data_IF_971436458621
#
_entry.id   IF_971436458621
#
_cell.length_a   1.000
_cell.length_b   1.000
_cell.length_c   1.000
_cell.angle_alpha   90.00
_cell.angle_beta   90.00
_cell.angle_gamma   90.00
#
_symmetry.space_group_name_H-M   'P 1'
#
loop_
_entity.id
_entity.type
_entity.pdbx_description
1 polymer ?
#
# COMPACT_ATOMS: atom_id res chain seq x y z
N UNK A 1 -12.89 6.40 -15.44
CA UNK A 1 -12.59 5.25 -14.78
C UNK A 1 -11.11 5.18 -14.90
N UNK A 2 -10.24 5.00 -13.95
CA UNK A 2 -9.10 4.46 -13.95
C UNK A 2 -8.95 3.36 -15.06
N UNK A 3 -7.67 3.84 -15.52
CA UNK A 3 -7.38 2.68 -16.61
C UNK A 3 -6.87 1.19 -15.73
N UNK A 4 -6.26 0.38 -16.54
CA UNK A 4 -6.59 -0.75 -15.79
C UNK A 4 -5.12 -1.04 -15.02
N UNK A 5 -4.03 -0.22 -15.06
CA UNK A 5 -2.66 -0.34 -14.29
C UNK A 5 -2.99 0.63 -13.05
N UNK A 6 -4.08 1.47 -13.27
CA UNK A 6 -4.07 2.28 -11.82
C UNK A 6 -5.08 1.55 -10.94
N UNK A 7 -5.83 0.79 -11.92
CA UNK A 7 -6.96 -0.19 -10.94
C UNK A 7 -5.76 -1.29 -9.96
N UNK A 8 -5.26 -1.85 -11.21
CA UNK A 8 -3.84 -2.67 -10.49
C UNK A 8 -3.46 -2.02 -9.39
N UNK A 9 -2.57 -0.73 -9.81
CA UNK A 9 -2.10 -0.55 -8.28
C UNK A 9 -2.93 -0.13 -6.86
N UNK A 10 -3.61 0.57 -7.33
CA UNK A 10 -4.80 0.32 -6.41
C UNK A 10 -4.61 -0.77 -5.79
N UNK A 11 -5.25 -1.91 -5.92
CA UNK A 11 -5.40 -2.98 -6.00
C UNK A 11 -4.37 -3.69 -4.89
N UNK A 12 -3.17 -3.26 -5.30
CA UNK A 12 -1.61 -3.70 -4.33
C UNK A 12 -1.69 -2.81 -3.23
N UNK A 13 -2.03 -1.51 -3.62
CA UNK A 13 -2.13 -0.99 -2.25
C UNK A 13 -2.88 -1.20 -0.75
N UNK A 14 -3.89 -1.56 -1.50
CA UNK A 14 -5.36 -1.68 -0.77
C UNK A 14 -4.81 -3.12 0.28
N UNK A 15 -4.46 -4.06 -0.77
CA UNK A 15 -3.97 -5.22 -0.02
C UNK A 15 -2.51 -5.78 0.59
N UNK A 16 -1.80 -4.46 0.59
CA UNK A 16 -0.35 -4.19 1.65
C UNK A 16 -0.83 -3.60 2.69
N UNK A 17 -2.05 -2.23 2.51
CA UNK A 17 -2.32 -1.92 3.70
C UNK A 17 -3.26 -2.68 4.47
N UNK A 18 -4.11 -3.79 4.38
CA UNK A 18 -4.60 -4.78 4.78
C UNK A 18 -3.77 -5.76 5.91
N UNK A 19 -2.57 -5.91 4.94
CA UNK A 19 -1.48 -6.69 6.10
C UNK A 19 -0.81 -6.24 7.16
N UNK A 20 -0.99 -4.49 6.68
CA UNK A 20 -0.36 -3.59 7.50
C UNK A 20 -1.29 -3.76 8.62
N UNK A 21 -2.65 -3.26 8.89
CA UNK A 21 -3.63 -3.36 9.61
C UNK A 21 -3.84 -4.86 10.51
N UNK A 22 -3.28 -6.00 9.37
CA UNK A 22 -3.72 -6.95 9.97
C UNK A 22 -2.45 -7.85 10.57
N UNK A 23 -0.97 -7.31 10.62
CA UNK A 23 0.20 -7.80 11.47
C UNK A 23 0.10 -7.31 13.02
N UNK A 24 -0.17 -6.87 13.81
CA UNK A 24 -0.40 -6.66 15.54
C UNK A 24 -1.69 -7.40 16.28
N UNK A 25 -2.19 -8.00 15.06
CA UNK A 25 -3.76 -8.41 15.58
C UNK A 25 -4.70 -7.53 16.31
N UNK A 26 -4.44 -6.30 16.39
CA UNK A 26 -5.10 -5.41 16.73
C UNK A 26 -5.18 -3.75 16.10
N UNK A 27 -6.71 -4.19 15.64
CA UNK A 27 -7.70 -3.16 14.81
C UNK A 27 -7.56 -1.90 15.75
N UNK A 28 -7.04 -0.79 15.60
CA UNK A 28 -6.95 0.53 16.53
C UNK A 28 -7.71 1.74 15.56
N UNK A 29 -7.68 2.72 16.09
CA UNK A 29 -8.30 3.79 15.72
C UNK A 29 -7.45 4.57 14.32
N UNK A 30 -6.37 4.24 14.52
CA UNK A 30 -5.65 5.22 13.72
C UNK A 30 -5.31 4.29 12.40
N UNK A 31 -5.59 3.24 12.63
CA UNK A 31 -5.39 2.12 11.46
C UNK A 31 -6.44 2.48 11.17
N UNK A 32 -8.35 2.89 11.39
CA UNK A 32 -9.35 2.84 10.65
C UNK A 32 -9.12 4.29 10.08
N UNK A 33 -8.38 5.23 10.78
CA UNK A 33 -8.52 6.47 9.93
C UNK A 33 -7.23 6.74 8.84
N UNK A 34 -6.15 6.02 9.07
CA UNK A 34 -5.37 5.70 8.19
C UNK A 34 -6.08 4.78 6.66
N UNK A 35 -6.84 4.19 6.50
CA UNK A 35 -7.65 3.33 6.09
C UNK A 35 -8.81 4.52 5.04
N UNK A 36 -9.20 5.20 5.90
CA UNK A 36 -10.44 5.88 5.14
C UNK A 36 -9.42 7.08 5.05
N UNK A 37 -8.27 7.80 4.90
CA UNK A 37 -7.55 8.47 4.58
C UNK A 37 -6.89 7.81 2.67
N UNK A 38 -6.51 6.63 3.03
CA UNK A 38 -5.89 6.00 1.65
C UNK A 38 -6.64 5.75 0.44
N UNK A 39 -7.87 4.99 1.30
CA UNK A 39 -8.73 4.24 0.64
C UNK A 39 -10.41 4.86 0.77
N UNK A 40 -10.41 6.34 0.30
CA UNK A 40 -12.12 6.49 0.44
C UNK A 40 -12.97 5.91 -0.31
N UNK A 41 -14.07 5.33 0.60
CA UNK A 41 -14.94 4.37 0.07
C UNK A 41 -15.50 5.12 -1.76
N UNK A 42 -15.54 6.34 -1.92
CA UNK A 42 -15.64 6.43 -3.10
C UNK A 42 -14.49 6.35 -4.58
N UNK A 43 -13.71 6.43 -3.73
CA UNK A 43 -12.25 5.66 -4.57
C UNK A 43 -12.43 4.06 -4.85
N UNK A 44 -12.69 3.36 -3.76
CA UNK A 44 -12.73 1.99 -3.74
C UNK A 44 -14.32 1.58 -4.85
N UNK A 45 -15.13 2.12 -4.69
CA UNK A 45 -16.65 2.29 -5.46
C UNK A 45 -16.17 2.66 -7.16
N UNK A 46 -15.38 3.51 -7.39
CA UNK A 46 -15.17 3.72 -8.83
C UNK A 46 -14.09 3.10 -9.82
N UNK A 47 -13.10 2.66 -8.80
CA UNK A 47 -12.83 0.83 -9.29
C UNK A 47 -13.58 -0.13 -9.19
N UNK A 48 -14.92 -0.48 -8.83
CA UNK A 48 -15.69 -1.74 -8.68
C UNK A 48 -15.30 -2.08 -7.38
N UNK A 49 -14.57 -2.31 -6.66
CA UNK A 49 -13.73 -2.93 -5.50
C UNK A 49 -14.45 -3.41 -4.26
N UNK A 50 -15.77 -2.73 -3.91
CA UNK A 50 -16.51 -2.53 -2.86
C UNK A 50 -18.06 -2.68 -3.37
N UNK A 51 -18.34 -3.56 -2.72
CA UNK A 51 -19.91 -4.02 -2.71
C UNK A 51 -21.22 -2.47 -1.74
N UNK A 52 -22.59 -2.85 -2.00
CA UNK A 52 -23.38 -1.83 -1.68
C UNK A 52 -23.27 -1.29 -0.30
N UNK A 53 -22.81 -2.35 0.73
CA UNK A 53 -22.26 -2.59 2.20
C UNK A 53 -21.41 -1.90 2.09
N UNK A 54 -19.90 -1.80 1.34
CA UNK A 54 -18.56 -1.46 1.80
C UNK A 54 -17.62 -1.93 1.80
N UNK A 55 -18.29 -3.86 1.66
CA UNK A 55 -16.80 -4.46 1.76
C UNK A 55 -16.28 -4.49 0.68
N UNK A 56 -15.09 -5.31 0.46
CA UNK A 56 -14.40 -5.33 -0.62
C UNK A 56 -14.94 -7.11 -1.34
N UNK A 57 -15.23 -6.75 -2.36
CA UNK A 57 -15.97 -7.88 -2.97
C UNK A 57 -15.29 -8.66 -4.20
N UNK A 58 -15.47 -9.13 -5.32
CA UNK A 58 -14.39 -10.68 -6.17
C UNK A 58 -13.71 -9.66 -7.48
N UNK A 59 -14.31 -8.92 -7.43
CA UNK A 59 -13.57 -7.45 -8.33
C UNK A 59 -12.18 -6.93 -8.01
N UNK A 60 -12.35 -6.76 -6.69
CA UNK A 60 -10.92 -6.69 -5.81
C UNK A 60 -10.02 -7.69 -6.10
N UNK A 61 -10.47 -9.04 -5.47
CA UNK A 61 -9.83 -9.78 -5.26
C UNK A 61 -9.07 -10.56 -6.94
N UNK A 62 -9.80 -10.51 -8.00
CA UNK A 62 -8.95 -10.87 -8.97
C UNK A 62 -8.28 -9.72 -9.39
N UNK A 63 -8.60 -8.33 -8.77
CA UNK A 63 -7.36 -7.48 -9.17
C UNK A 63 -6.26 -7.03 -8.69
N UNK A 64 -6.29 -7.89 -7.15
CA UNK A 64 -5.31 -8.62 -6.10
C UNK A 64 -4.54 -9.17 -7.02
N UNK A 65 -5.09 -10.55 -7.32
CA UNK A 65 -4.03 -11.61 -8.04
C UNK A 65 -3.77 -10.99 -9.21
N UNK A 66 -4.07 -10.02 -9.92
CA UNK A 66 -3.57 -9.91 -11.11
C UNK A 66 -2.45 -8.86 -10.84
N UNK A 67 -2.47 -8.39 -9.69
CA UNK A 67 -1.55 -6.81 -9.44
C UNK A 67 -0.28 -7.72 -9.16
N UNK A 68 -0.60 -8.64 -8.31
CA UNK A 68 0.65 -9.42 -7.85
C UNK A 68 1.65 -10.23 -8.83
N UNK A 69 0.77 -10.41 -9.91
CA UNK A 69 1.41 -10.84 -10.79
C UNK A 69 2.16 -10.02 -11.93
N UNK A 70 1.17 -8.99 -12.43
CA UNK A 70 1.74 -8.09 -13.37
C UNK A 70 2.44 -7.02 -13.00
N UNK A 71 1.97 -6.36 -11.95
CA UNK A 71 2.77 -5.23 -11.79
C UNK A 71 4.62 -5.24 -11.25
N UNK A 72 4.95 -6.11 -10.93
CA UNK A 72 5.93 -6.55 -11.03
C UNK A 72 7.16 -6.15 -12.29
N UNK A 73 6.71 -6.84 -13.13
CA UNK A 73 7.18 -6.85 -14.82
C UNK A 73 6.45 -5.55 -15.33
N UNK A 74 5.62 -4.71 -15.22
CA UNK A 74 5.01 -3.78 -15.48
C UNK A 74 5.72 -2.21 -15.31
N UNK A 75 5.81 -2.17 -14.28
CA UNK A 75 6.35 -1.58 -13.26
C UNK A 75 7.84 -0.49 -13.48
N UNK A 76 8.00 0.52 -13.73
CA UNK A 76 9.67 1.19 -13.83
C UNK A 76 9.67 1.07 -12.30
N UNK A 77 11.07 1.07 -11.66
CA UNK A 77 11.54 1.19 -10.49
C UNK A 77 11.26 2.24 -9.75
N UNK A 78 10.72 3.18 -10.17
CA UNK A 78 10.10 4.39 -9.36
C UNK A 78 9.08 4.37 -9.53
N UNK A 79 8.15 3.98 -10.02
CA UNK A 79 6.44 3.55 -9.79
C UNK A 79 6.81 2.92 -8.63
N UNK A 80 7.74 1.67 -8.59
CA UNK A 80 7.01 0.39 -7.33
C UNK A 80 7.93 1.25 -6.30
N UNK A 81 8.54 2.01 -6.22
CA UNK A 81 9.06 2.91 -4.93
C UNK A 81 8.11 3.83 -4.40
N UNK A 82 6.92 4.29 -5.49
CA UNK A 82 6.39 5.62 -5.23
C UNK A 82 5.03 4.43 -4.74
N UNK A 83 4.53 3.69 -4.83
CA UNK A 83 3.52 2.85 -4.43
C UNK A 83 3.80 2.48 -2.71
N UNK A 84 5.55 1.43 -2.86
CA UNK A 84 6.02 1.97 -0.90
C UNK A 84 6.06 3.41 -0.30
N UNK A 85 6.40 4.09 -0.95
CA UNK A 85 6.31 5.52 -0.34
C UNK A 85 5.05 6.02 0.37
N UNK A 86 3.65 5.87 -1.20
CA UNK A 86 2.77 6.35 -0.35
C UNK A 86 2.37 5.55 0.88
N UNK A 87 2.43 4.17 1.12
CA UNK A 87 2.28 3.12 1.93
C UNK A 87 2.85 3.46 3.09
N UNK A 88 4.07 3.79 3.27
CA UNK A 88 5.16 4.23 4.24
C UNK A 88 4.70 5.84 4.97
N UNK A 89 4.53 6.69 4.22
CA UNK A 89 4.17 8.03 4.26
C UNK A 89 2.51 7.82 5.45
N UNK A 90 1.90 7.13 5.04
CA UNK A 90 0.55 6.89 5.61
C UNK A 90 0.83 5.83 7.00
N UNK A 91 1.55 4.96 7.21
CA UNK A 91 1.90 4.40 8.15
C UNK A 91 2.48 5.35 9.04
N UNK A 92 3.38 6.11 8.42
CA UNK A 92 3.95 7.31 9.27
C UNK A 92 3.27 8.67 9.79
N UNK A 93 2.53 8.41 9.22
CA UNK A 93 0.93 9.48 9.64
C UNK A 93 0.83 10.24 11.51
N UNK A 94 1.36 9.50 12.19
CA UNK A 94 1.26 9.47 13.56
C UNK A 94 2.65 9.87 14.40
N UNK A 95 3.57 9.63 13.75
CA UNK A 95 5.08 9.83 13.76
C UNK A 95 5.90 8.54 14.37
N UNK A 96 5.62 6.87 14.25
CA UNK A 96 5.94 6.00 14.40
C UNK A 96 5.71 5.01 13.68
N UNK A 97 6.78 4.34 13.00
CA UNK A 97 7.01 3.09 12.06
C UNK A 97 6.82 2.35 12.69
N UNK A 98 5.71 0.99 13.18
CA UNK A 98 6.68 0.00 14.11
C UNK A 98 7.40 -1.14 13.38
N UNK A 99 8.23 -2.16 13.99
CA UNK A 99 8.88 -2.99 13.63
C UNK A 99 8.23 -4.03 12.32
N UNK A 100 6.49 -4.30 12.78
CA UNK A 100 5.91 -4.96 11.84
C UNK A 100 4.98 -4.50 10.79
N UNK A 101 5.10 -3.11 10.58
CA UNK A 101 4.62 -2.31 9.49
C UNK A 101 5.96 -2.33 8.78
N UNK A 102 7.10 -2.26 8.92
CA UNK A 102 8.45 -2.08 8.27
C UNK A 102 8.54 -3.62 7.50
N UNK A 103 8.45 -4.81 8.57
CA UNK A 103 8.27 -6.51 7.59
C UNK A 103 7.09 -6.31 6.49
N UNK A 104 6.02 -5.83 7.15
CA UNK A 104 5.04 -5.52 5.92
C UNK A 104 5.36 -5.04 4.58
N UNK A 105 5.93 -3.90 5.12
CA UNK A 105 6.67 -2.97 3.35
C UNK A 105 7.81 -3.58 2.87
N UNK A 106 8.47 -4.06 3.68
CA UNK A 106 9.58 -4.96 2.73
C UNK A 106 9.27 -6.22 2.35
N UNK A 107 7.99 -7.01 2.82
CA UNK A 107 7.08 -7.71 2.12
C UNK A 107 6.80 -7.39 0.91
N UNK A 108 5.94 -6.09 0.64
CA UNK A 108 5.41 -5.48 -0.41
C UNK A 108 6.90 -4.71 -1.34
N UNK A 109 8.00 -4.60 -0.68
CA UNK A 109 8.76 -4.36 -1.81
C UNK A 109 9.45 -6.26 -2.74
N UNK A 110 8.81 -6.81 -1.68
CA UNK A 110 9.56 -8.44 -2.31
C UNK A 110 8.34 -9.12 -3.59
N UNK A 111 7.25 -8.36 -3.34
CA UNK A 111 5.85 -8.88 -4.07
C UNK A 111 6.39 -7.82 -5.71
N UNK A 112 6.49 -6.86 -5.36
CA UNK A 112 7.24 -5.96 -6.34
C UNK A 112 8.05 -6.49 -6.93
N UNK A 113 9.16 -7.26 -6.69
CA UNK A 113 10.40 -7.79 -7.17
C UNK A 113 11.37 -6.83 -7.47
N UNK A 114 11.43 -5.81 -5.95
CA UNK A 114 12.47 -4.96 -5.64
C UNK A 114 14.01 -5.39 -4.93
N UNK A 115 14.82 -5.27 -5.42
CA UNK A 115 15.66 -5.69 -4.73
C UNK A 115 15.95 -5.03 -2.93
N UNK A 116 16.28 -5.84 -2.25
CA UNK A 116 16.19 -5.81 -0.57
C UNK A 116 17.12 -4.66 -0.17
N UNK A 117 18.49 -4.31 -1.05
CA UNK A 117 19.56 -3.02 -0.91
C UNK A 117 18.94 -1.85 -1.54
N UNK A 118 18.14 -1.81 -2.42
CA UNK A 118 17.05 -0.66 -3.36
C UNK A 118 16.19 -0.55 -2.39
N UNK A 119 15.24 -1.09 -1.81
CA UNK A 119 14.35 -1.11 -0.79
C UNK A 119 15.06 -0.48 0.76
N UNK A 120 15.79 -0.82 1.31
CA UNK A 120 16.46 -0.65 2.32
C UNK A 120 17.46 1.07 1.95
N UNK A 121 18.10 1.47 1.25
CA UNK A 121 18.68 2.82 0.45
C UNK A 121 16.83 3.81 0.80
N UNK A 122 16.37 3.39 -0.18
CA UNK A 122 14.65 4.31 0.03
C UNK A 122 14.25 4.49 1.23
N UNK A 123 14.04 3.35 1.83
CA UNK A 123 13.52 3.99 3.25
C UNK A 123 13.91 4.78 4.02
N UNK A 124 15.66 4.34 4.08
CA UNK A 124 16.60 5.31 4.60
C UNK A 124 16.26 6.91 4.62
N UNK A 125 16.34 7.07 3.16
CA UNK A 125 15.99 8.20 2.49
C UNK A 125 14.62 9.00 2.53
N UNK A 126 13.43 8.31 2.90
CA UNK A 126 12.52 8.54 3.14
C UNK A 126 12.32 8.89 4.71
N UNK A 127 13.17 8.08 5.97
CA UNK A 127 13.46 8.86 7.14
C UNK A 127 14.29 10.17 7.75
N UNK A 128 15.04 10.09 6.54
CA UNK A 128 15.69 11.01 6.92
C UNK A 128 14.72 12.11 6.71
N UNK A 129 14.11 12.52 5.36
CA UNK A 129 13.41 13.48 4.78
C UNK A 129 12.59 13.94 5.80
N UNK A 130 11.82 12.76 6.65
CA UNK A 130 10.60 13.08 7.54
C UNK A 130 11.47 13.65 8.80
N UNK A 131 12.69 13.22 9.26
CA UNK A 131 12.97 13.93 10.32
C UNK A 131 13.46 15.71 9.92
N UNK A 132 14.01 15.67 8.44
CA UNK A 132 14.22 17.12 8.66
C UNK A 132 12.95 18.22 8.32
N UNK A 133 11.81 17.67 8.87
CA UNK A 133 10.51 18.65 8.13
C UNK A 133 10.59 19.43 7.50
N UNK A 134 10.27 18.94 6.11
CA UNK A 134 10.19 19.60 4.78
C UNK A 134 9.03 19.06 4.00
#
# INVERSE_FOLDING_TARGET
MPNDAERLKLAFAVYIAQLIIEADNRIDYREMKLWGQLFPRNLLRQASFVDDEGNLNADFEQARQEALITLPGSLSLDEKLELLTVLHGASMADGELEAHELDVLAKGADLLGIPPTTFTTHLAQLTANYQLGI
#
